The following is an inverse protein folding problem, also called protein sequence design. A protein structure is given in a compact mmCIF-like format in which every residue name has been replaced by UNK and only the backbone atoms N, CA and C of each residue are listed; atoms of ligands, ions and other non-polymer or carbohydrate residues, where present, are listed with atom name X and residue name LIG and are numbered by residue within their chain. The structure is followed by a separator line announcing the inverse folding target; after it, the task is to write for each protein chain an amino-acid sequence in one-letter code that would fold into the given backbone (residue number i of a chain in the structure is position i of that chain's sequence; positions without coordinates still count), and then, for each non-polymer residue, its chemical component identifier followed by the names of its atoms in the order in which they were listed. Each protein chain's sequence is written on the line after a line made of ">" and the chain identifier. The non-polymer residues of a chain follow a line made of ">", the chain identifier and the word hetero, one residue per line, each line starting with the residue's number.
data_IF_472798930206
#
_entry.id   IF_472798930206
#
_cell.length_a   1.000
_cell.length_b   1.000
_cell.length_c   1.000
_cell.angle_alpha   90.00
_cell.angle_beta   90.00
_cell.angle_gamma   90.00
#
_symmetry.space_group_name_H-M   'P 1'
#
loop_
_entity.id
_entity.type
_entity.pdbx_description
1 polymer ?
#
# COMPACT_ATOMS: atom_id res chain seq x y z
N UNK A 1 -8.37 -9.74 3.10
CA UNK A 1 -9.35 -9.28 4.12
C UNK A 1 -9.95 -8.00 3.60
N UNK A 2 -9.76 -7.08 2.43
CA UNK A 2 -10.22 -5.69 2.12
C UNK A 2 -11.41 -6.63 0.88
N UNK A 3 -11.06 -7.14 0.08
CA UNK A 3 -11.73 -8.03 -1.13
C UNK A 3 -12.70 -8.73 -0.01
N UNK A 4 -12.50 -9.99 1.06
CA UNK A 4 -13.53 -10.56 1.11
C UNK A 4 -14.28 -9.57 2.01
N UNK A 5 -14.41 -8.63 2.60
CA UNK A 5 -15.29 -7.55 3.08
C UNK A 5 -16.47 -6.86 2.48
N UNK A 6 -15.54 -6.90 1.07
CA UNK A 6 -16.19 -5.95 -0.18
C UNK A 6 -17.60 -7.03 -0.87
N UNK A 7 -16.73 -8.08 -0.81
CA UNK A 7 -17.55 -9.28 -1.65
C UNK A 7 -18.80 -9.74 -0.59
N UNK A 8 -18.85 -9.75 0.91
CA UNK A 8 -19.72 -9.70 2.09
C UNK A 8 -20.60 -8.59 1.84
N UNK A 9 -20.42 -7.45 1.82
CA UNK A 9 -20.75 -6.36 1.32
C UNK A 9 -21.97 -6.49 0.05
N UNK A 10 -21.80 -7.42 -0.77
CA UNK A 10 -22.53 -7.36 -2.27
C UNK A 10 -23.25 -8.99 -1.59
N UNK A 11 -23.44 -9.72 -1.00
CA UNK A 11 -24.01 -10.65 -0.46
C UNK A 11 -23.38 -11.82 -0.76
N UNK A 12 -22.18 -12.38 -1.24
CA UNK A 12 -21.23 -13.74 -1.80
C UNK A 12 -20.81 -14.24 0.04
N UNK A 13 -21.24 -15.35 -0.51
CA UNK A 13 -20.66 -15.96 0.75
C UNK A 13 -19.32 -16.25 0.28
N UNK A 14 -18.00 -15.95 1.79
CA UNK A 14 -16.87 -15.88 1.37
C UNK A 14 -16.10 -16.74 2.27
N UNK A 15 -15.19 -16.94 1.89
CA UNK A 15 -14.16 -18.00 3.00
C UNK A 15 -12.88 -17.19 2.82
N UNK A 16 -11.90 -17.06 3.74
CA UNK A 16 -10.92 -16.60 3.58
C UNK A 16 -9.82 -17.12 4.03
N UNK A 17 -8.72 -17.71 3.21
CA UNK A 17 -7.93 -18.60 3.85
C UNK A 17 -6.34 -18.27 3.93
N UNK A 18 -6.07 -18.16 4.79
CA UNK A 18 -4.52 -17.57 5.34
C UNK A 18 -3.71 -18.84 6.09
N UNK A 19 -2.26 -19.03 5.35
CA UNK A 19 -1.08 -20.29 6.07
C UNK A 19 -0.94 -20.40 7.52
N UNK A 20 -1.11 -18.88 7.58
CA UNK A 20 -0.07 -18.72 9.39
C UNK A 20 -1.58 -18.54 10.06
N UNK A 21 -0.90 -18.75 11.11
CA UNK A 21 -2.29 -18.71 12.82
C UNK A 21 -2.99 -17.49 12.85
N UNK A 22 -2.02 -15.94 12.33
CA UNK A 22 -2.60 -15.22 12.20
C UNK A 22 -3.03 -14.62 10.94
N UNK A 23 -3.50 -13.63 11.05
CA UNK A 23 -3.74 -12.46 9.65
C UNK A 23 -2.86 -11.45 9.25
N UNK A 24 -3.11 -10.82 8.02
CA UNK A 24 -1.93 -9.52 8.38
C UNK A 24 -1.11 -9.46 7.30
N UNK A 25 -0.71 -10.75 6.28
CA UNK A 25 0.54 -10.90 5.68
C UNK A 25 1.37 -10.02 5.41
N UNK A 26 1.82 -9.51 4.67
CA UNK A 26 2.70 -8.12 4.66
C UNK A 26 2.46 -6.91 6.19
N UNK A 27 1.30 -6.59 6.73
CA UNK A 27 1.17 -5.83 7.98
C UNK A 27 1.00 -6.71 9.17
N UNK A 28 1.56 -8.07 9.32
CA UNK A 28 1.36 -8.98 10.65
C UNK A 28 2.54 -8.36 11.37
N UNK A 29 1.86 -8.90 12.78
CA UNK A 29 3.12 -8.69 13.74
C UNK A 29 3.52 -9.90 14.36
N UNK A 30 4.62 -9.86 14.83
CA UNK A 30 5.73 -10.97 15.81
C UNK A 30 5.47 -10.62 16.97
N UNK A 31 5.21 -11.97 17.73
CA UNK A 31 5.44 -11.88 19.33
C UNK A 31 6.65 -12.50 19.47
N UNK A 32 7.38 -12.06 20.36
CA UNK A 32 8.11 -12.72 21.09
C UNK A 32 9.19 -12.07 22.59
N UNK A 33 8.92 -13.29 22.76
CA UNK A 33 9.69 -12.37 24.42
C UNK A 33 8.44 -11.44 25.38
N UNK A 34 7.06 -12.19 24.74
CA UNK A 34 6.28 -10.43 25.58
C UNK A 34 6.52 -9.09 24.48
N UNK A 35 7.21 -8.82 23.85
CA UNK A 35 7.28 -7.89 22.78
C UNK A 35 6.55 -7.99 21.73
N UNK A 36 5.84 -7.05 21.14
CA UNK A 36 5.12 -7.78 19.57
C UNK A 36 5.81 -6.19 18.93
N UNK A 37 6.23 -6.26 17.72
CA UNK A 37 6.81 -6.03 16.40
C UNK A 37 6.34 -6.02 15.38
N UNK A 38 5.63 -4.83 14.58
CA UNK A 38 5.26 -4.88 13.73
C UNK A 38 6.11 -4.79 12.39
N UNK A 39 5.84 -5.92 11.63
CA UNK A 39 6.44 -6.43 10.51
C UNK A 39 6.61 -5.73 9.09
N UNK A 40 5.72 -4.88 8.90
CA UNK A 40 5.02 -3.81 8.06
C UNK A 40 5.16 -2.09 8.03
N UNK A 41 4.14 -1.86 7.22
CA UNK A 41 3.37 -0.30 7.33
C UNK A 41 3.72 0.27 8.82
N UNK A 42 4.22 1.26 9.12
CA UNK A 42 3.54 1.82 10.38
C UNK A 42 3.08 3.34 10.13
N UNK A 43 3.25 3.92 9.00
CA UNK A 43 2.93 4.67 8.44
C UNK A 43 1.55 4.48 7.69
N UNK A 44 0.37 5.40 8.30
CA UNK A 44 -0.68 5.25 7.70
C UNK A 44 -1.44 6.74 7.02
N UNK A 45 -1.41 6.52 5.66
CA UNK A 45 -1.65 7.97 4.46
C UNK A 45 -2.93 7.91 4.38
N UNK A 46 -3.42 6.92 4.19
CA UNK A 46 -4.93 6.93 3.84
C UNK A 46 -6.33 6.41 4.54
N UNK A 47 -6.14 6.96 5.46
CA UNK A 47 -7.26 6.26 6.93
C UNK A 47 -8.31 6.26 5.95
N UNK A 48 -8.66 6.96 5.64
CA UNK A 48 -10.02 6.95 4.88
C UNK A 48 -10.13 5.76 4.17
N UNK A 49 -9.49 4.76 3.73
CA UNK A 49 -9.66 3.66 2.97
C UNK A 49 -10.02 2.69 3.49
N UNK A 50 -9.34 2.53 4.90
CA UNK A 50 -9.78 1.72 6.02
C UNK A 50 -11.16 2.01 6.43
N UNK A 51 -11.53 3.18 7.36
CA UNK A 51 -12.87 3.50 7.44
C UNK A 51 -13.96 3.26 6.58
N UNK A 52 -13.67 3.29 5.11
CA UNK A 52 -14.60 2.77 4.18
C UNK A 52 -15.14 1.22 4.30
N UNK A 53 -14.44 0.10 4.75
CA UNK A 53 -14.23 -0.85 4.58
C UNK A 53 -15.86 -1.47 6.03
N UNK A 54 -15.67 -0.18 6.88
CA UNK A 54 -16.52 -0.51 8.34
C UNK A 54 -18.02 0.29 7.66
N UNK A 55 -17.72 1.11 7.16
CA UNK A 55 -18.85 1.93 6.61
C UNK A 55 -19.78 1.04 5.22
N UNK A 56 -19.09 0.23 5.29
CA UNK A 56 -19.96 -1.09 4.04
C UNK A 56 -21.12 -1.65 4.73
N UNK A 57 -20.47 -1.95 6.24
CA UNK A 57 -21.62 -2.64 7.42
C UNK A 57 -22.44 -1.64 8.15
N UNK A 58 -21.97 -0.40 7.95
CA UNK A 58 -22.64 0.88 8.77
C UNK A 58 -22.15 0.75 10.13
N UNK A 59 -20.72 0.32 10.10
CA UNK A 59 -20.52 -0.27 11.49
C UNK A 59 -19.08 1.56 11.59
N UNK A 60 -19.26 1.88 12.59
CA UNK A 60 -17.97 3.51 12.89
C UNK A 60 -16.58 2.89 13.35
N UNK A 61 -15.47 2.58 12.10
CA UNK A 61 -14.69 2.27 12.77
C UNK A 61 -13.57 2.49 13.76
N UNK A 62 -13.96 3.42 14.46
CA UNK A 62 -13.64 4.12 15.71
C UNK A 62 -13.50 2.83 17.19
N UNK A 63 -14.69 2.26 16.67
CA UNK A 63 -14.64 1.05 17.70
C UNK A 63 -14.42 -0.09 17.76
N UNK A 64 -13.52 0.05 16.67
CA UNK A 64 -12.54 -1.59 16.19
C UNK A 64 -11.08 -1.25 16.39
N UNK A 65 -11.12 0.24 15.90
CA UNK A 65 -8.99 1.07 15.70
C UNK A 65 -9.09 2.39 15.95
N UNK A 66 -8.10 2.39 16.90
CA UNK A 66 -7.70 3.68 16.92
C UNK A 66 -6.58 4.40 16.47
N UNK A 67 -7.51 5.34 15.41
CA UNK A 67 -6.47 6.08 14.42
C UNK A 67 -6.08 7.35 14.75
N UNK A 68 -4.83 7.45 15.00
CA UNK A 68 -4.58 9.36 15.64
C UNK A 68 -3.65 9.72 14.77
N UNK A 69 -3.96 11.09 14.44
CA UNK A 69 -2.90 11.72 13.26
C UNK A 69 -1.82 12.02 14.05
N UNK A 70 -0.80 12.44 13.31
CA UNK A 70 0.70 12.37 13.92
C UNK A 70 0.90 13.98 13.09
N UNK A 71 1.37 15.31 14.41
CA UNK A 71 2.15 16.64 14.17
C UNK A 71 3.19 16.48 13.63
N UNK A 72 4.06 15.78 14.21
CA UNK A 72 5.78 15.54 13.29
C UNK A 72 5.54 14.25 12.72
N UNK A 73 5.76 13.46 12.00
CA UNK A 73 5.46 12.82 10.67
C UNK A 73 7.14 12.39 10.77
N UNK A 74 8.07 13.00 10.29
CA UNK A 74 9.39 12.60 10.40
C UNK A 74 10.13 13.27 10.87
N UNK A 75 11.23 13.01 11.82
CA UNK A 75 12.44 13.96 12.26
C UNK A 75 13.41 13.21 11.40
N UNK A 76 14.31 14.17 11.04
CA UNK A 76 15.62 13.92 10.37
C UNK A 76 16.82 14.44 11.07
N UNK A 77 17.62 13.86 11.51
CA UNK A 77 18.99 14.07 12.03
C UNK A 77 19.82 13.90 11.10
N UNK A 78 20.78 15.12 10.53
CA UNK A 78 22.06 15.19 9.94
C UNK A 78 23.17 14.92 10.80
N UNK A 79 24.40 14.36 10.47
CA UNK A 79 25.76 14.47 10.54
C UNK A 79 26.25 15.42 11.60
N UNK A 80 25.85 16.67 11.07
CA UNK A 80 26.00 17.96 11.35
C UNK A 80 24.79 18.36 12.67
N UNK A 81 24.55 17.36 12.96
CA UNK A 81 23.51 18.12 14.08
C UNK A 81 22.35 19.14 13.90
N UNK A 82 21.47 18.64 12.10
CA UNK A 82 20.79 19.73 12.10
C UNK A 82 19.57 18.61 12.36
N UNK A 83 18.91 19.29 12.86
CA UNK A 83 17.54 18.23 13.11
C UNK A 83 16.26 19.18 11.79
N UNK A 84 15.73 18.42 11.34
CA UNK A 84 14.47 19.03 10.22
C UNK A 84 13.20 17.67 10.69
N UNK A 85 11.79 18.43 11.10
CA UNK A 85 10.92 18.01 11.27
C UNK A 85 10.06 18.20 10.37
N UNK A 86 9.74 17.15 9.50
CA UNK A 86 8.96 16.54 8.28
C UNK A 86 7.22 16.71 8.89
N UNK A 87 6.28 18.07 8.83
CA UNK A 87 5.14 17.99 9.14
C UNK A 87 4.25 18.59 7.90
N UNK A 88 2.78 18.31 8.09
CA UNK A 88 1.56 18.66 7.34
C UNK A 88 1.67 20.30 7.54
N UNK A 89 2.37 20.77 8.24
CA UNK A 89 1.96 22.18 8.58
C UNK A 89 3.13 22.94 7.35
N UNK A 90 2.14 23.61 6.50
CA UNK A 90 3.12 24.14 5.34
C UNK A 90 3.97 25.24 5.77
N UNK A 91 3.65 26.12 6.62
CA UNK A 91 4.72 27.21 7.23
C UNK A 91 5.83 26.90 8.00
N UNK A 92 5.43 25.84 9.03
CA UNK A 92 6.45 25.12 9.33
C UNK A 92 7.77 24.58 8.72
N UNK A 93 7.00 23.75 7.61
CA UNK A 93 8.28 23.57 6.65
C UNK A 93 8.78 24.88 5.70
N UNK A 94 7.86 25.64 5.42
CA UNK A 94 8.74 26.96 4.61
C UNK A 94 10.11 27.28 5.73
N UNK A 95 9.47 27.46 7.05
CA UNK A 95 10.50 27.95 7.89
C UNK A 95 11.56 27.08 8.20
N UNK A 96 11.44 25.90 8.39
CA UNK A 96 12.58 24.90 8.10
C UNK A 96 13.45 24.92 7.03
N UNK A 97 12.81 25.14 5.88
CA UNK A 97 13.23 24.95 4.56
C UNK A 97 13.82 26.29 4.27
N UNK A 98 13.58 27.12 4.34
CA UNK A 98 14.15 28.88 4.92
C UNK A 98 15.80 28.76 5.42
N UNK A 99 15.73 28.05 6.84
CA UNK A 99 17.09 28.03 7.62
C UNK A 99 17.91 27.48 6.75
N UNK A 100 17.67 26.61 6.15
CA UNK A 100 18.62 25.39 4.93
C UNK A 100 19.35 26.50 3.80
N UNK A 101 18.35 26.81 3.00
CA UNK A 101 18.57 27.37 1.79
C UNK A 101 17.35 28.20 1.94
N UNK A 102 17.54 29.57 1.61
CA UNK A 102 15.90 30.25 1.60
C UNK A 102 15.98 30.21 -0.14
N UNK A 103 16.51 30.01 -0.82
CA UNK A 103 16.10 29.85 -2.73
C UNK A 103 15.03 28.35 -2.94
N UNK A 104 15.26 27.44 -1.77
CA UNK A 104 14.43 26.32 -1.85
C UNK A 104 13.51 26.45 -1.27
N UNK A 105 12.72 27.64 -0.66
CA UNK A 105 11.42 27.84 -0.45
C UNK A 105 10.38 27.78 -2.19
N UNK A 106 10.84 28.82 -2.76
CA UNK A 106 9.99 29.01 -4.29
C UNK A 106 10.19 26.91 -4.99
N UNK A 107 11.25 26.51 -4.70
CA UNK A 107 11.64 24.94 -5.08
C UNK A 107 10.58 24.28 -4.27
N UNK A 108 10.17 23.97 -3.25
CA UNK A 108 9.90 22.73 -1.98
C UNK A 108 8.10 23.49 -3.19
N UNK A 109 7.76 24.72 -2.94
CA UNK A 109 6.55 24.90 -3.15
C UNK A 109 5.74 24.35 -5.07
N UNK A 110 7.01 24.15 -5.88
CA UNK A 110 6.93 24.11 -7.36
C UNK A 110 6.78 22.37 -7.06
N UNK A 111 7.56 21.74 -6.69
CA UNK A 111 7.50 20.40 -6.25
C UNK A 111 6.56 19.71 -5.75
N UNK A 112 6.32 20.63 -4.58
CA UNK A 112 4.68 19.76 -3.81
C UNK A 112 3.56 20.20 -5.85
N UNK A 113 3.10 21.29 -6.11
CA UNK A 113 2.59 21.00 -6.97
C UNK A 113 2.72 20.57 -8.24
N UNK A 114 4.18 19.92 -8.37
CA UNK A 114 4.37 19.02 -9.77
C UNK A 114 3.70 17.68 -8.82
N UNK A 115 3.96 17.41 -8.09
CA UNK A 115 3.62 15.69 -7.20
C UNK A 115 2.02 15.56 -7.16
N UNK A 116 1.46 17.22 -6.60
CA UNK A 116 -0.10 16.55 -6.95
C UNK A 116 -1.00 16.42 -8.20
N UNK A 117 0.08 16.59 -9.29
CA UNK A 117 0.10 16.51 -10.78
C UNK A 117 0.08 14.78 -10.98
N UNK A 118 1.06 13.94 -10.39
CA UNK A 118 1.39 12.97 -10.57
C UNK A 118 0.37 12.02 -9.53
N UNK A 119 0.32 12.58 -8.43
CA UNK A 119 -0.73 12.07 -7.32
C UNK A 119 -2.21 12.38 -8.16
N UNK A 120 -2.74 12.67 -9.30
CA UNK A 120 -3.75 12.91 -9.58
C UNK A 120 -4.13 11.63 -10.75
N UNK A 121 -2.94 11.78 -11.45
CA UNK A 121 -2.60 10.46 -12.53
C UNK A 121 -2.38 9.29 -11.93
N UNK A 122 -1.89 9.38 -11.08
CA UNK A 122 -1.45 7.69 -10.71
C UNK A 122 -2.61 7.10 -9.96
N UNK A 123 -2.63 7.82 -8.67
CA UNK A 123 -3.43 7.46 -7.52
C UNK A 123 -5.15 8.11 -7.89
N UNK A 124 -5.42 9.27 -8.27
CA UNK A 124 -6.98 9.63 -8.53
C UNK A 124 -7.58 8.73 -9.62
N UNK A 125 -6.75 8.16 -10.81
CA UNK A 125 -7.13 8.29 -11.90
C UNK A 125 -7.39 6.87 -12.63
N UNK A 126 -5.70 6.17 -11.94
CA UNK A 126 -5.30 4.83 -12.29
C UNK A 126 -5.06 4.17 -11.09
N UNK A 127 -5.51 4.04 -9.62
CA UNK A 127 -5.18 3.01 -8.54
C UNK A 127 -6.43 2.23 -9.09
N UNK A 128 -7.50 2.58 -9.21
CA UNK A 128 -8.72 1.28 -9.39
C UNK A 128 -8.85 0.58 -10.69
N UNK A 129 -7.95 1.08 -11.70
CA UNK A 129 -7.94 0.88 -13.19
C UNK A 129 -6.89 -0.44 -13.56
N UNK A 130 -7.66 -1.29 -14.05
CA UNK A 130 -6.72 -2.58 -14.22
C UNK A 130 -6.14 -2.24 -15.45
N UNK A 131 -4.81 -3.00 -15.27
CA UNK A 131 -3.72 -2.81 -16.59
C UNK A 131 -3.46 -4.30 -17.51
N UNK A 132 -4.46 -4.58 -17.68
CA UNK A 132 -4.74 -5.57 -18.39
C UNK A 132 -4.89 -5.55 -20.08
N UNK A 133 -4.82 -4.49 -20.44
CA UNK A 133 -4.82 -3.93 -21.84
C UNK A 133 -3.36 -3.36 -22.40
N UNK A 134 -3.16 -3.99 -23.12
CA UNK A 134 -1.97 -3.13 -24.32
C UNK A 134 -2.09 -1.94 -24.72
N UNK A 135 -2.98 -1.77 -25.24
CA UNK A 135 -3.61 -0.65 -25.84
C UNK A 135 -3.83 0.67 -24.45
N UNK A 136 -4.51 0.28 -24.07
CA UNK A 136 -4.59 1.38 -22.60
C UNK A 136 -3.27 1.53 -22.07
N UNK A 137 -2.04 0.72 -21.90
CA UNK A 137 -1.04 0.91 -20.96
C UNK A 137 -0.46 1.96 -22.59
N UNK A 138 -0.59 1.89 -23.54
CA UNK A 138 -0.11 3.14 -24.27
C UNK A 138 -0.20 4.25 -24.89
N UNK A 139 -2.06 4.02 -24.02
CA UNK A 139 -2.34 6.25 -24.19
C UNK A 139 -1.85 6.47 -23.15
N UNK A 140 -1.90 5.79 -21.48
CA UNK A 140 -0.61 6.46 -20.74
C UNK A 140 0.57 7.38 -20.58
N UNK A 141 1.19 6.74 -22.20
CA UNK A 141 2.69 6.74 -22.16
C UNK A 141 3.13 8.59 -22.48
N UNK A 142 1.94 9.01 -23.35
CA UNK A 142 2.24 10.56 -23.38
C UNK A 142 2.37 11.37 -21.66
N UNK A 143 1.31 10.78 -20.98
CA UNK A 143 0.99 11.62 -19.47
C UNK A 143 2.50 11.05 -18.42
N UNK A 144 2.80 9.91 -18.39
CA UNK A 144 4.40 9.53 -17.86
C UNK A 144 4.98 9.91 -18.67
N UNK A 145 5.02 10.43 -19.56
CA UNK A 145 6.15 11.07 -20.38
C UNK A 145 6.35 12.44 -19.90
N UNK A 146 5.50 13.38 -19.80
CA UNK A 146 5.01 14.42 -18.91
C UNK A 146 4.78 14.82 -17.23
N UNK A 147 4.77 13.88 -16.70
CA UNK A 147 4.93 13.86 -15.40
C UNK A 147 6.74 13.13 -15.43
N UNK A 148 7.62 12.81 -16.27
CA UNK A 148 8.76 12.83 -16.26
C UNK A 148 9.16 11.47 -15.44
N UNK A 149 8.95 10.12 -15.67
CA UNK A 149 8.28 8.82 -14.89
C UNK A 149 9.73 8.21 -15.60
N UNK A 150 10.05 8.50 -16.45
CA UNK A 150 11.65 8.18 -16.79
C UNK A 150 12.79 8.40 -16.16
N UNK A 151 12.44 9.40 -14.79
CA UNK A 151 13.86 9.97 -13.90
C UNK A 151 13.31 8.90 -12.70
N UNK A 152 14.14 9.31 -11.40
CA UNK A 152 14.34 9.11 -10.46
C UNK A 152 13.36 9.80 -9.38
N UNK A 153 13.08 9.56 -8.35
CA UNK A 153 12.73 10.61 -7.44
C UNK A 153 13.59 11.35 -7.01
N UNK A 154 14.73 11.07 -6.91
CA UNK A 154 15.83 11.90 -6.64
C UNK A 154 16.48 12.96 -7.32
N UNK A 155 16.35 12.53 -8.59
CA UNK A 155 16.29 13.38 -9.83
C UNK A 155 15.17 14.28 -10.32
N UNK A 156 13.99 13.96 -10.14
CA UNK A 156 12.73 14.88 -9.65
C UNK A 156 13.24 15.98 -8.81
N UNK A 157 13.32 15.67 -7.73
CA UNK A 157 13.42 16.62 -6.59
C UNK A 157 14.61 17.68 -6.92
N UNK A 158 15.38 17.17 -7.38
CA UNK A 158 16.93 17.82 -7.82
C UNK A 158 16.65 18.98 -9.07
N UNK A 159 15.62 18.71 -10.15
CA UNK A 159 15.04 20.00 -10.88
C UNK A 159 14.61 21.15 -9.80
N UNK A 160 14.29 20.68 -8.85
CA UNK A 160 13.26 21.96 -7.72
C UNK A 160 13.83 22.35 -6.60
N UNK A 161 15.08 21.79 -5.99
CA UNK A 161 15.74 21.74 -4.80
C UNK A 161 16.84 22.09 -5.16
N UNK A 162 18.00 22.97 -4.83
CA UNK A 162 19.13 23.24 -4.62
C UNK A 162 20.04 22.47 -3.40
N UNK A 163 19.81 23.17 -2.08
CA UNK A 163 20.61 21.98 -1.09
C UNK A 163 20.22 20.65 -0.90
N UNK A 164 21.59 19.78 -1.05
CA UNK A 164 21.77 18.78 -0.82
C UNK A 164 20.58 17.98 0.32
N UNK A 165 20.57 18.45 1.45
CA UNK A 165 19.77 17.51 2.61
C UNK A 165 18.87 18.02 2.41
N UNK A 166 18.53 19.04 1.73
CA UNK A 166 16.43 18.93 1.40
C UNK A 166 16.11 18.26 0.46
N UNK A 167 17.14 18.01 -0.76
CA UNK A 167 17.08 16.49 -1.84
C UNK A 167 16.89 15.53 -0.94
N UNK A 168 17.82 14.87 -0.21
CA UNK A 168 18.03 13.69 0.42
C UNK A 168 16.22 13.43 1.38
N UNK A 169 16.08 14.68 1.53
CA UNK A 169 15.04 14.57 3.34
C UNK A 169 13.56 14.87 2.10
N UNK A 170 13.89 15.32 1.24
CA UNK A 170 12.30 15.23 -0.51
C UNK A 170 12.17 14.38 -0.91
N UNK A 171 13.18 13.75 -0.89
CA UNK A 171 13.05 11.87 -1.78
C UNK A 171 13.05 10.87 -1.11
N UNK A 172 12.96 10.81 0.07
CA UNK A 172 13.07 9.68 0.95
C UNK A 172 12.01 8.58 0.57
N UNK A 173 10.77 9.32 -0.09
CA UNK A 173 9.22 8.77 0.08
C UNK A 173 9.42 6.91 -0.66
N UNK A 174 10.44 6.82 -1.38
CA UNK A 174 10.85 4.99 -2.03
C UNK A 174 10.67 4.69 -0.82
N UNK A 175 12.28 5.05 0.11
CA UNK A 175 12.06 3.83 1.27
C UNK A 175 11.05 3.47 2.35
N UNK A 176 10.06 4.00 2.11
CA UNK A 176 8.29 3.56 2.56
C UNK A 176 7.91 2.46 1.62
N UNK A 177 8.61 2.14 0.79
CA UNK A 177 7.96 0.93 0.07
C UNK A 177 8.84 0.09 -0.52
N UNK A 178 10.61 0.25 0.50
CA UNK A 178 11.25 -0.57 0.09
C UNK A 178 12.03 -0.38 -1.50
N UNK A 179 11.70 0.30 -1.60
CA UNK A 179 12.69 1.67 -2.96
C UNK A 179 13.69 2.58 -2.65
N UNK A 180 14.37 2.52 -3.53
CA UNK A 180 15.81 3.18 -3.12
C UNK A 180 15.68 4.59 -4.27
N UNK A 181 15.62 6.00 -3.73
CA UNK A 181 15.36 7.16 -4.36
C UNK A 181 15.77 7.37 -5.17
N UNK A 182 17.05 6.74 -5.61
CA UNK A 182 17.91 7.06 -6.56
C UNK A 182 17.84 6.31 -7.59
N UNK A 183 16.94 5.55 -7.37
CA UNK A 183 16.97 4.16 -9.21
C UNK A 183 15.27 4.48 -9.13
N UNK A 184 13.94 4.28 -7.97
CA UNK A 184 12.84 4.46 -8.10
C UNK A 184 12.63 5.25 -9.19
N UNK A 185 11.25 5.03 -10.07
CA UNK A 185 10.86 6.00 -11.03
C UNK A 185 10.27 6.91 -9.90
N UNK A 186 10.38 8.37 -10.51
CA UNK A 186 9.66 9.58 -9.86
C UNK A 186 8.51 10.06 -9.27
N UNK A 187 7.24 8.31 -10.16
CA UNK A 187 5.54 8.13 -9.93
C UNK A 187 5.63 8.11 -8.38
N UNK A 188 6.84 7.51 -7.60
CA UNK A 188 6.63 7.57 -6.41
C UNK A 188 6.56 9.19 -5.78
N UNK A 189 6.96 9.85 -6.34
CA UNK A 189 6.29 11.10 -5.70
C UNK A 189 5.57 11.63 -5.55
N UNK A 190 4.60 10.69 -5.91
CA UNK A 190 2.99 11.01 -5.48
C UNK A 190 3.08 10.59 -4.36
N UNK A 191 3.54 10.38 -3.16
CA UNK A 191 3.81 10.08 -2.35
C UNK A 191 4.11 11.42 -1.22
N UNK A 192 4.46 11.95 -1.41
CA UNK A 192 4.32 13.33 -1.12
C UNK A 192 3.65 14.01 -1.04
N UNK A 193 2.57 14.54 -2.23
CA UNK A 193 1.35 14.85 -2.36
C UNK A 193 0.76 13.98 -1.06
N UNK A 194 0.68 12.69 -1.49
CA UNK A 194 -0.78 12.26 -0.82
C UNK A 194 -0.60 12.26 0.63
N UNK A 195 1.01 12.55 1.38
CA UNK A 195 1.06 12.60 2.72
C UNK A 195 0.51 14.29 3.12
N UNK A 196 1.02 15.23 2.52
CA UNK A 196 0.12 16.15 2.16
C UNK A 196 -1.18 16.42 2.64
N UNK A 197 -1.90 15.58 1.63
CA UNK A 197 -3.19 15.68 1.20
C UNK A 197 -4.26 15.24 2.81
N UNK A 198 -3.50 14.16 2.84
CA UNK A 198 -4.04 13.11 3.92
C UNK A 198 -3.86 13.08 5.54
N UNK A 199 -2.18 13.67 5.72
CA UNK A 199 -1.77 13.73 7.11
C UNK A 199 -1.27 12.39 6.82
N UNK A 200 -0.18 11.84 7.59
CA UNK A 200 0.22 11.00 8.32
C UNK A 200 -0.39 10.67 9.59
N UNK A 201 -1.19 9.19 10.14
CA UNK A 201 -1.42 8.29 10.99
C UNK A 201 -0.33 7.30 11.79
N UNK A 202 -1.01 6.89 13.08
CA UNK A 202 -0.42 6.28 13.68
C UNK A 202 -1.99 5.65 14.35
N UNK A 203 -1.74 3.79 14.16
CA UNK A 203 -2.75 2.96 14.68
C UNK A 203 -2.04 2.99 16.30
N UNK A 204 -2.74 3.21 17.10
CA UNK A 204 -2.49 3.11 18.46
C UNK A 204 -2.59 1.45 19.01
N UNK A 205 -1.50 0.99 19.51
CA UNK A 205 -0.99 -0.49 20.05
C UNK A 205 -0.67 -1.02 18.73
N UNK A 206 -0.15 -0.55 17.67
CA UNK A 206 0.44 -0.88 16.20
C UNK A 206 -0.39 -1.60 15.12
N UNK A 207 0.60 -1.48 14.16
CA UNK A 207 -0.35 -2.06 13.09
C UNK A 207 -1.25 -3.15 12.92
N UNK A 208 -0.74 -3.96 13.96
CA UNK A 208 -1.50 -5.46 14.28
C UNK A 208 -3.26 -5.26 14.55
N UNK A 209 -3.57 -3.97 15.75
CA UNK A 209 -4.58 -3.61 15.69
C UNK A 209 -5.57 -3.30 14.50
N UNK A 210 -5.14 -2.69 13.83
CA UNK A 210 -5.95 -2.52 11.92
C UNK A 210 -5.94 -4.12 11.97
N UNK A 211 -5.46 -4.74 11.48
CA UNK A 211 -5.85 -6.84 11.56
C UNK A 211 -6.55 -6.82 12.39
N UNK A 212 -6.70 -6.67 13.88
CA UNK A 212 -7.34 -7.49 14.60
C UNK A 212 -9.18 -6.90 14.69
N UNK A 213 -9.05 -5.28 14.17
CA UNK A 213 -10.27 -4.43 13.97
C UNK A 213 -11.06 -4.82 13.03
N UNK A 214 -10.37 -5.56 11.90
CA UNK A 214 -10.75 -5.90 10.43
C UNK A 214 -11.54 -7.30 10.25
N UNK A 215 -10.58 -8.35 11.17
CA UNK A 215 -10.68 -10.00 11.79
C UNK A 215 -12.10 -9.68 12.56
N UNK A 216 -12.05 -8.97 13.67
CA UNK A 216 -13.62 -8.48 14.15
C UNK A 216 -14.58 -8.31 13.28
N UNK A 217 -14.53 -7.23 12.46
CA UNK A 217 -15.73 -6.97 11.74
C UNK A 217 -16.08 -8.39 10.41
N UNK A 218 -15.05 -8.80 10.08
CA UNK A 218 -15.40 -10.09 9.08
C UNK A 218 -15.84 -11.44 9.58
N UNK A 219 -15.55 -11.72 11.45
CA UNK A 219 -16.36 -12.56 12.25
C UNK A 219 -18.35 -12.29 12.31
N UNK A 220 -18.15 -10.57 12.44
CA UNK A 220 -19.29 -10.09 12.95
C UNK A 220 -20.19 -10.13 11.53
N UNK A 221 -19.85 -10.05 10.40
CA UNK A 221 -20.45 -10.13 9.08
C UNK A 221 -20.43 -11.68 8.21
N UNK A 222 -20.01 -12.78 9.36
CA UNK A 222 -20.36 -14.11 8.62
C UNK A 222 -19.33 -14.41 7.75
N UNK A 223 -18.13 -13.89 7.35
CA UNK A 223 -16.91 -14.59 6.95
C UNK A 223 -16.66 -15.76 7.26
N UNK A 224 -16.56 -16.60 6.90
CA UNK A 224 -15.65 -17.82 7.38
C UNK A 224 -14.29 -17.55 7.09
N UNK A 225 -13.60 -17.60 7.66
CA UNK A 225 -12.07 -17.51 8.22
C UNK A 225 -11.21 -19.10 8.92
N UNK A 226 -10.34 -19.33 7.44
CA UNK A 226 -9.61 -20.77 7.85
C UNK A 226 -7.80 -20.11 8.31
N UNK A 227 -7.83 -19.98 9.30
CA UNK A 227 -6.32 -19.75 9.32
C UNK A 227 -5.37 -21.62 9.42
N UNK A 228 -3.74 -21.18 9.58
CA UNK A 228 -2.66 -21.97 9.70
C UNK A 228 -3.22 -23.12 8.59
N UNK A 229 -3.50 -22.87 7.39
CA UNK A 229 -3.63 -23.73 6.08
C UNK A 229 -3.06 -23.06 4.70
N UNK A 230 -1.97 -23.70 4.52
CA UNK A 230 -1.51 -23.50 3.12
C UNK A 230 -2.73 -23.84 1.97
N UNK A 231 -2.80 -22.99 0.60
CA UNK A 231 -3.99 -23.35 -0.41
C UNK A 231 -2.65 -23.83 -0.78
N UNK A 232 -2.45 -25.18 -1.58
CA UNK A 232 -1.57 -26.10 -2.42
C UNK A 232 -1.84 -25.86 -3.42
N UNK A 233 -3.22 -26.11 -3.83
CA UNK A 233 -3.52 -25.63 -5.38
C UNK A 233 -4.64 -25.01 -5.82
N UNK A 234 -4.68 -24.23 -6.96
CA UNK A 234 -6.18 -24.05 -7.59
C UNK A 234 -7.09 -24.80 -8.29
N UNK A 235 -8.22 -25.62 -8.13
CA UNK A 235 -8.72 -26.31 -8.56
C UNK A 235 -9.57 -26.29 -9.91
N UNK A 236 -9.05 -26.79 -11.20
CA UNK A 236 -9.81 -26.43 -12.31
C UNK A 236 -10.81 -27.73 -13.16
N UNK A 237 -11.72 -27.40 -13.15
CA UNK A 237 -12.26 -28.59 -14.06
C UNK A 237 -12.93 -28.24 -15.54
N UNK A 238 -12.60 -28.17 -16.71
CA UNK A 238 -12.45 -27.92 -18.26
C UNK A 238 -12.51 -26.27 -18.49
N UNK A 239 -11.34 -25.89 -17.74
CA UNK A 239 -11.20 -24.66 -17.69
C UNK A 239 -11.68 -23.32 -16.56
N UNK A 240 -12.70 -23.95 -16.23
CA UNK A 240 -13.22 -23.07 -15.03
C UNK A 240 -12.70 -23.56 -13.61
N UNK A 241 -12.62 -22.38 -12.67
CA UNK A 241 -12.33 -22.65 -11.39
C UNK A 241 -13.45 -23.44 -10.71
N UNK A 242 -13.36 -24.35 -9.75
CA UNK A 242 -14.13 -25.23 -9.07
C UNK A 242 -13.66 -25.31 -7.73
N UNK A 243 -12.77 -24.55 -7.26
CA UNK A 243 -12.49 -24.50 -5.72
C UNK A 243 -10.57 -24.06 -5.55
N UNK A 244 -10.32 -24.78 -4.30
CA UNK A 244 -9.05 -24.81 -3.90
C UNK A 244 -8.46 -26.13 -3.17
N UNK A 245 -7.52 -26.53 -3.09
CA UNK A 245 -7.17 -27.40 -2.11
C UNK A 245 -5.96 -27.19 -1.21
N UNK A 246 -6.28 -27.60 -0.27
CA UNK A 246 -4.93 -26.81 1.47
C UNK A 246 -4.34 -28.33 1.13
N UNK A 247 -3.08 -27.97 2.10
CA UNK A 247 -1.80 -28.85 2.56
C UNK A 247 -2.42 -29.85 3.79
N UNK A 248 -2.92 -29.58 3.77
CA UNK A 248 -4.23 -31.56 4.14
C UNK A 248 -4.69 -31.56 3.52
N UNK A 249 -4.77 -31.52 2.17
CA UNK A 249 -5.76 -32.72 1.35
C UNK A 249 -7.15 -32.23 0.98
N UNK A 250 -7.69 -31.61 2.01
CA UNK A 250 -8.86 -30.95 2.08
C UNK A 250 -9.05 -30.01 1.11
N UNK A 251 -10.23 -29.88 0.40
CA UNK A 251 -10.94 -29.23 -0.53
C UNK A 251 -12.30 -28.52 -0.15
N UNK A 252 -11.99 -27.44 -0.37
CA UNK A 252 -13.00 -26.47 -0.50
C UNK A 252 -13.21 -25.67 -1.83
N UNK A 253 -14.57 -26.31 -2.22
CA UNK A 253 -15.20 -25.81 -3.27
C UNK A 253 -15.64 -23.98 -3.20
N UNK A 254 -15.52 -23.48 -4.74
CA UNK A 254 -15.74 -22.18 -4.61
C UNK A 254 -16.39 -21.78 -6.40
N UNK A 255 -16.95 -21.20 -6.53
CA UNK A 255 -17.30 -20.49 -8.03
C UNK A 255 -16.13 -19.62 -8.58
N UNK A 256 -15.87 -18.63 -7.56
CA UNK A 256 -14.23 -17.97 -7.84
C UNK A 256 -13.37 -17.86 -6.86
N UNK A 257 -12.26 -17.77 -6.99
CA UNK A 257 -10.91 -17.71 -6.33
C UNK A 257 -10.32 -16.48 -6.48
N UNK A 258 -10.16 -15.42 -5.26
CA UNK A 258 -9.26 -14.60 -5.52
C UNK A 258 -8.14 -14.25 -4.87
N UNK A 259 -7.04 -14.57 -5.17
CA UNK A 259 -5.89 -14.80 -5.14
C UNK A 259 -5.11 -13.78 -4.87
N UNK A 260 -4.81 -13.46 -3.52
CA UNK A 260 -4.02 -12.05 -2.95
C UNK A 260 -2.23 -12.01 -3.49
N UNK A 261 -1.55 -13.40 -3.49
CA UNK A 261 -0.17 -13.74 -3.56
C UNK A 261 0.21 -13.42 -4.66
N UNK A 262 1.50 -12.93 -4.79
CA UNK A 262 2.78 -12.27 -5.86
C UNK A 262 2.07 -13.97 -7.47
N UNK A 263 1.73 -12.75 -8.24
CA UNK A 263 1.40 -13.51 -9.36
C UNK A 263 2.61 -14.28 -9.96
N UNK A 264 3.72 -14.50 -10.12
CA UNK A 264 4.56 -15.31 -10.40
C UNK A 264 4.39 -16.30 -9.32
N UNK A 265 4.19 -16.42 -8.41
CA UNK A 265 4.15 -17.30 -7.54
C UNK A 265 2.99 -18.46 -8.07
N UNK A 266 1.40 -17.81 -8.19
CA UNK A 266 0.15 -18.40 -8.88
C UNK A 266 0.27 -19.18 -9.85
N UNK A 267 1.12 -18.77 -10.17
CA UNK A 267 0.90 -19.31 -11.85
C UNK A 267 2.25 -20.56 -11.97
N UNK A 268 3.22 -20.37 -11.28
CA UNK A 268 4.11 -21.08 -11.43
C UNK A 268 3.62 -23.04 -9.81
N UNK A 269 3.03 -22.17 -8.82
CA UNK A 269 3.09 -23.44 -8.01
C UNK A 269 1.45 -23.82 -8.04
N UNK A 270 0.24 -22.56 -8.06
CA UNK A 270 -1.08 -23.00 -7.55
C UNK A 270 -1.82 -23.65 -8.88
N UNK A 271 -1.21 -22.98 -10.20
CA UNK A 271 -2.12 -23.67 -11.08
C UNK A 271 -1.27 -24.93 -12.04
N UNK A 272 -1.91 -25.77 -12.25
CA UNK A 272 -0.99 -27.28 -12.99
C UNK A 272 -0.51 -26.42 -14.34
N UNK A 273 0.64 -26.66 -14.65
CA UNK A 273 1.04 -26.35 -15.97
C UNK A 273 0.14 -26.99 -17.05
N UNK A 274 -0.62 -28.01 -17.23
CA UNK A 274 -1.22 -28.39 -18.46
C UNK A 274 -2.58 -27.43 -18.82
N UNK A 275 -3.13 -26.53 -17.82
CA UNK A 275 -3.76 -25.67 -17.44
C UNK A 275 -3.87 -24.08 -17.99
N UNK A 276 -2.25 -24.01 -17.99
CA UNK A 276 -1.91 -22.94 -18.44
C UNK A 276 -1.59 -22.37 -19.60
N UNK A 277 -1.45 -21.80 -20.63
CA UNK A 277 -1.29 -20.77 -21.69
C UNK A 277 0.21 -20.91 -22.08
N UNK A 278 0.34 -21.13 -23.07
CA UNK A 278 1.89 -21.45 -23.56
C UNK A 278 2.84 -19.53 -23.08
N UNK A 279 1.95 -18.40 -22.83
CA UNK A 279 2.09 -16.98 -22.28
C UNK A 279 2.89 -17.11 -21.04
N UNK A 280 2.14 -18.37 -20.01
CA UNK A 280 2.38 -18.20 -18.55
C UNK A 280 2.86 -19.69 -18.31
N UNK A 281 3.96 -20.35 -19.09
CA UNK A 281 4.86 -21.41 -18.95
C UNK A 281 6.22 -20.11 -18.55
N UNK A 282 6.54 -20.27 -17.40
CA UNK A 282 8.02 -19.78 -17.09
C UNK A 282 9.29 -20.90 -16.80
#
# INVERSE_FOLDING_TARGET
>A
IAAALRLRAKNHNVTLIEKHKDLGGRARVFKKNGFIFDAGPTVITAPHLIKELFDLFNKKSENYINIKPLNTWYRFIFEDGLKFDYSGNEQEMKAQIKKINEDDVAGYENLVNFTKKIFNKGFTELSEVPFNKPFFMMKQFPALLNLKSYKSVYELVSNFIKDEKLRRLLSMHPLLVGGNPFTTTSIYGLILYLEKKWGIHYSMGGTGQIINGMEKLMKEENIEIIKGHEVTNIILNENKITGVRLDNDKEIRADNVICNADPPSVYSKLIESKNLNSFFKW
#
